data_IF_083745377885
#
_entry.id   IF_083745377885
#
_cell.length_a   1.000
_cell.length_b   1.000
_cell.length_c   1.000
_cell.angle_alpha   90.00
_cell.angle_beta   90.00
_cell.angle_gamma   90.00
#
_symmetry.space_group_name_H-M   'P 1'
#
loop_
_entity.id
_entity.type
_entity.pdbx_description
1 polymer ?
#
# COMPACT_ATOMS: atom_id res chain seq x y z
N UNK A 1 1.62 3.80 -26.99
CA UNK A 1 1.19 2.13 -27.68
C UNK A 1 0.18 2.53 -28.61
N UNK A 2 -1.13 2.86 -28.12
CA UNK A 2 -2.15 3.17 -29.19
C UNK A 2 -1.64 4.51 -29.95
N UNK A 3 -1.26 5.51 -29.80
CA UNK A 3 -0.50 6.54 -30.37
C UNK A 3 0.69 6.80 -31.25
N UNK A 4 1.38 5.17 -31.30
CA UNK A 4 2.22 4.54 -32.04
C UNK A 4 1.89 3.66 -33.05
N UNK A 5 1.08 2.74 -33.02
CA UNK A 5 0.70 1.85 -33.53
C UNK A 5 1.38 0.40 -33.36
N UNK A 6 2.10 0.37 -32.41
CA UNK A 6 2.75 -1.17 -32.19
C UNK A 6 1.85 -1.93 -31.82
N UNK A 7 0.72 -1.75 -31.07
CA UNK A 7 -0.43 -2.45 -30.76
C UNK A 7 -0.95 -3.23 -31.90
N UNK A 8 -1.54 -2.23 -33.11
CA UNK A 8 -1.96 -3.18 -33.88
C UNK A 8 -0.86 -4.15 -35.14
N UNK A 9 0.54 -4.18 -34.45
CA UNK A 9 1.45 -5.20 -34.97
C UNK A 9 1.54 -6.32 -34.32
N UNK A 10 1.14 -6.42 -32.74
CA UNK A 10 1.45 -7.01 -31.82
C UNK A 10 -0.17 -8.07 -32.04
N UNK A 11 -0.96 -7.04 -32.00
CA UNK A 11 -2.28 -8.25 -32.38
C UNK A 11 -2.77 -8.58 -33.82
N UNK A 12 -1.34 -8.34 -34.93
CA UNK A 12 -1.73 -8.98 -36.32
C UNK A 12 -1.13 -9.93 -36.20
N UNK A 13 -0.03 -10.24 -35.11
CA UNK A 13 0.48 -11.61 -35.32
C UNK A 13 -0.22 -12.71 -34.21
N UNK A 14 -0.26 -14.47 -34.12
CA UNK A 14 -1.30 -15.20 -33.32
C UNK A 14 -0.55 -14.93 -31.82
N UNK A 15 -1.02 -13.88 -31.64
CA UNK A 15 -0.54 -13.43 -29.66
C UNK A 15 -2.32 -13.42 -29.18
N UNK A 16 -2.06 -14.55 -28.08
CA UNK A 16 -3.92 -14.13 -27.68
C UNK A 16 -3.87 -12.45 -26.71
N UNK A 17 -4.81 -12.04 -26.46
CA UNK A 17 -5.18 -10.81 -26.08
C UNK A 17 -5.02 -11.10 -24.63
N UNK A 18 -5.33 -12.01 -23.61
CA UNK A 18 -4.60 -12.02 -22.26
C UNK A 18 -3.24 -11.97 -22.46
N UNK A 19 -2.41 -12.77 -23.25
CA UNK A 19 -0.75 -13.00 -22.86
C UNK A 19 -0.27 -11.58 -22.98
N UNK A 20 -0.95 -10.60 -23.93
CA UNK A 20 -0.06 -9.17 -23.61
C UNK A 20 -0.24 -8.18 -22.76
N UNK A 21 -1.85 -8.38 -22.06
CA UNK A 21 -2.33 -7.36 -20.86
C UNK A 21 -1.05 -8.29 -19.66
N UNK A 22 -1.14 -9.54 -19.13
CA UNK A 22 -0.27 -10.25 -18.30
C UNK A 22 1.33 -10.30 -18.17
N UNK A 23 1.07 -9.84 -19.65
CA UNK A 23 3.43 -9.93 -20.23
C UNK A 23 3.38 -8.48 -19.71
N UNK A 24 2.73 -7.63 -20.09
CA UNK A 24 2.38 -6.21 -19.76
C UNK A 24 2.75 -5.89 -17.91
N UNK A 25 1.88 -6.80 -17.74
CA UNK A 25 1.87 -6.37 -16.28
C UNK A 25 3.12 -6.89 -15.57
N UNK A 26 3.25 -8.19 -15.59
CA UNK A 26 4.83 -9.05 -15.14
C UNK A 26 6.13 -8.35 -15.78
N UNK A 27 5.77 -8.12 -16.86
CA UNK A 27 7.13 -7.19 -17.13
C UNK A 27 7.36 -6.37 -16.44
N UNK A 28 6.01 -5.17 -15.91
CA UNK A 28 6.32 -3.91 -14.94
C UNK A 28 6.58 -4.50 -13.87
N UNK A 29 6.08 -5.67 -13.25
CA UNK A 29 6.37 -5.79 -11.69
C UNK A 29 7.97 -6.05 -11.78
N UNK A 30 7.83 -6.92 -12.45
CA UNK A 30 9.91 -7.32 -12.80
C UNK A 30 10.76 -6.10 -13.08
N UNK A 31 10.40 -5.09 -13.69
CA UNK A 31 11.08 -4.00 -13.31
C UNK A 31 11.32 -3.32 -12.40
N UNK A 32 10.17 -3.17 -11.61
CA UNK A 32 9.83 -2.48 -10.53
C UNK A 32 10.56 -3.71 -9.09
N UNK A 33 10.97 -4.33 -9.16
CA UNK A 33 11.19 -5.49 -8.30
C UNK A 33 12.75 -5.03 -8.24
N UNK A 34 13.34 -5.12 -9.47
CA UNK A 34 14.82 -5.05 -10.01
C UNK A 34 15.31 -3.62 -9.49
N UNK A 35 14.39 -2.50 -9.65
CA UNK A 35 14.45 -1.50 -8.93
C UNK A 35 14.55 -1.09 -7.80
N UNK A 36 13.33 -1.37 -7.11
CA UNK A 36 13.57 -1.59 -5.98
C UNK A 36 14.38 -2.44 -4.83
N UNK A 37 15.13 -3.40 -5.55
CA UNK A 37 16.18 -4.56 -4.94
C UNK A 37 16.89 -4.09 -5.06
N UNK A 38 17.48 -3.11 -5.99
CA UNK A 38 18.58 -2.13 -5.97
C UNK A 38 18.59 -0.97 -5.06
N UNK A 39 18.08 0.01 -5.07
CA UNK A 39 17.74 0.86 -4.24
C UNK A 39 17.84 0.52 -2.64
N UNK A 40 17.21 -0.84 -2.18
CA UNK A 40 17.13 -1.50 -0.98
C UNK A 40 18.64 -1.78 -0.63
N UNK A 41 19.48 -2.02 -1.76
CA UNK A 41 20.91 -2.77 -1.59
C UNK A 41 21.62 -2.01 -0.93
N UNK A 42 21.65 -0.58 -2.05
CA UNK A 42 22.65 0.28 -1.99
C UNK A 42 22.61 0.97 -0.67
N UNK A 43 21.24 1.25 -0.38
CA UNK A 43 20.81 2.30 0.80
C UNK A 43 21.04 1.20 2.36
N UNK A 44 21.06 -0.37 1.93
CA UNK A 44 21.65 -1.01 3.09
C UNK A 44 23.32 -0.92 3.22
N UNK A 45 23.64 -1.32 1.89
CA UNK A 45 25.35 -1.11 1.44
C UNK A 45 25.47 0.21 2.40
N UNK A 46 25.34 1.41 1.57
CA UNK A 46 25.60 2.94 2.48
C UNK A 46 25.95 2.96 4.13
N UNK A 47 23.89 2.23 4.19
CA UNK A 47 23.87 2.09 5.46
C UNK A 47 25.04 1.55 6.75
N UNK A 48 25.36 0.26 6.15
CA UNK A 48 26.06 -0.41 6.97
C UNK A 48 27.77 0.61 7.02
N UNK A 49 28.09 0.75 6.01
CA UNK A 49 29.29 1.14 5.97
C UNK A 49 29.35 3.04 6.83
N UNK A 50 28.22 3.36 6.90
CA UNK A 50 28.45 5.01 7.96
C UNK A 50 28.13 4.88 9.50
N UNK A 51 27.32 3.75 9.39
CA UNK A 51 26.66 3.38 10.87
C UNK A 51 27.62 2.24 11.48
N UNK A 52 28.47 1.07 11.01
CA UNK A 52 29.37 0.45 11.07
C UNK A 52 28.65 -0.78 12.22
N UNK A 53 27.12 -0.55 12.07
CA UNK A 53 26.95 -1.78 12.87
C UNK A 53 26.06 -2.94 12.26
N UNK A 54 26.08 -4.06 11.84
CA UNK A 54 26.23 -5.08 11.50
C UNK A 54 24.88 -5.54 12.17
N UNK A 55 23.74 -5.66 11.03
CA UNK A 55 22.39 -5.61 11.23
C UNK A 55 22.15 -7.33 11.61
N UNK A 56 21.19 -7.72 12.47
CA UNK A 56 21.31 -9.20 12.68
C UNK A 56 20.11 -9.99 11.82
N UNK A 57 20.12 -11.28 11.61
CA UNK A 57 19.06 -12.16 11.20
C UNK A 57 18.06 -11.78 11.57
N UNK A 58 17.11 -10.98 12.08
CA UNK A 58 15.88 -10.52 12.46
C UNK A 58 15.60 -9.08 11.61
N UNK A 59 16.88 -7.98 11.45
CA UNK A 59 16.68 -6.90 10.65
C UNK A 59 16.84 -7.24 9.20
N UNK A 60 17.71 -8.58 8.83
CA UNK A 60 17.71 -8.73 7.61
C UNK A 60 16.39 -9.19 7.13
N UNK A 61 15.63 -9.93 7.48
CA UNK A 61 14.26 -10.45 7.73
C UNK A 61 12.75 -9.74 7.53
N UNK A 62 13.49 -8.37 8.08
CA UNK A 62 12.31 -7.23 8.22
C UNK A 62 12.41 -6.43 6.94
N UNK A 63 13.54 -6.03 6.52
CA UNK A 63 14.18 -5.36 5.20
C UNK A 63 13.99 -6.04 4.12
N UNK A 64 13.63 -7.76 4.06
CA UNK A 64 12.88 -8.70 3.48
C UNK A 64 11.81 -8.98 3.02
N UNK A 65 10.74 -8.51 4.04
CA UNK A 65 9.27 -8.65 4.09
C UNK A 65 9.22 -6.78 3.57
N UNK A 66 9.66 -5.81 4.30
CA UNK A 66 9.47 -4.66 3.58
C UNK A 66 9.54 -4.47 1.95
N UNK A 67 10.64 -5.05 1.28
CA UNK A 67 10.67 -5.32 0.12
C UNK A 67 9.50 -5.39 -1.03
N UNK A 68 9.39 -6.92 0.16
CA UNK A 68 7.76 -7.67 -0.24
C UNK A 68 6.77 -6.80 -0.30
N UNK A 69 6.58 -6.01 0.56
CA UNK A 69 5.09 -4.92 0.90
C UNK A 69 5.45 -4.15 -0.05
N UNK A 70 6.32 -3.24 -0.14
CA UNK A 70 6.53 -1.99 -1.46
C UNK A 70 6.57 -2.55 -2.75
N UNK A 71 7.02 -3.55 -3.14
CA UNK A 71 6.45 -4.37 -4.49
C UNK A 71 5.16 -4.62 -4.90
N UNK A 72 4.45 -4.75 -3.82
CA UNK A 72 2.70 -5.31 -3.63
C UNK A 72 2.14 -3.70 -4.43
N UNK A 73 2.47 -2.85 -3.13
CA UNK A 73 2.35 -1.49 -3.08
C UNK A 73 2.37 -0.96 -4.45
N UNK A 74 3.88 -0.99 -4.96
CA UNK A 74 3.46 -0.05 -6.58
C UNK A 74 3.21 -1.11 -7.49
N UNK A 75 2.94 -2.04 -7.26
CA UNK A 75 2.28 -3.19 -8.17
C UNK A 75 0.76 -2.97 -8.39
N UNK A 76 0.41 -2.43 -7.15
CA UNK A 76 -1.29 -2.12 -7.22
C UNK A 76 -0.87 -0.44 -7.96
N UNK A 77 -0.14 0.70 -8.41
CA UNK A 77 -0.18 1.36 -8.22
C UNK A 77 -0.28 1.04 -10.19
N UNK A 78 0.57 0.69 -10.57
CA UNK A 78 0.87 -0.44 -12.21
C UNK A 78 -0.28 -0.79 -12.38
N UNK A 79 -1.36 -1.65 -11.90
CA UNK A 79 -2.60 -2.08 -12.52
C UNK A 79 -3.04 -0.59 -12.44
N UNK A 80 -3.64 0.02 -11.58
CA UNK A 80 -4.16 1.52 -11.60
C UNK A 80 -3.91 2.33 -12.93
N UNK A 81 -2.41 2.15 -13.08
CA UNK A 81 -1.72 3.36 -14.58
C UNK A 81 -1.65 2.44 -15.52
N UNK A 82 -2.24 0.77 -15.62
CA UNK A 82 -2.58 0.39 -16.70
C UNK A 82 -4.11 0.90 -16.99
N UNK A 83 -5.04 0.48 -16.25
CA UNK A 83 -6.78 0.92 -15.97
C UNK A 83 -6.98 2.26 -16.71
N UNK A 84 -5.88 2.79 -16.39
CA UNK A 84 -6.18 4.59 -16.82
C UNK A 84 -5.94 4.82 -18.41
N UNK A 85 -4.63 3.80 -18.58
CA UNK A 85 -4.05 4.04 -20.01
C UNK A 85 -5.05 2.79 -20.56
N UNK A 86 -5.75 1.99 -20.43
CA UNK A 86 -6.87 1.97 -20.76
C UNK A 86 -8.41 2.01 -21.07
N UNK A 87 -8.82 3.16 -20.07
CA UNK A 87 -9.68 3.76 -20.08
C UNK A 87 -9.94 5.35 -20.77
N UNK A 88 -8.46 5.53 -20.85
CA UNK A 88 -8.25 7.03 -21.81
C UNK A 88 -8.10 6.67 -23.25
N UNK A 89 -8.65 7.76 -23.86
CA UNK A 89 -7.68 8.05 -25.53
C UNK A 89 -6.56 8.39 -25.43
N UNK A 90 -6.24 9.42 -24.59
CA UNK A 90 -4.85 10.11 -24.50
C UNK A 90 -3.89 9.70 -23.56
N UNK A 91 -2.97 9.88 -23.78
CA UNK A 91 -1.63 9.57 -22.96
C UNK A 91 -1.30 10.18 -22.03
N UNK A 92 -1.52 11.46 -22.46
CA UNK A 92 -1.16 12.54 -21.38
C UNK A 92 -2.66 12.92 -20.38
N UNK A 93 -3.76 12.41 -20.55
CA UNK A 93 -4.67 12.85 -19.44
C UNK A 93 -4.70 11.03 -19.15
N UNK A 94 -4.41 10.23 -19.13
CA UNK A 94 -3.95 8.32 -18.18
C UNK A 94 -3.42 9.20 -17.63
N UNK A 95 -2.17 9.70 -17.99
CA UNK A 95 -1.08 9.99 -17.23
C UNK A 95 -1.62 10.64 -15.98
N UNK A 96 -1.99 12.08 -16.22
CA UNK A 96 -2.50 13.03 -15.34
C UNK A 96 -3.70 12.54 -14.51
N UNK A 97 -4.58 11.64 -14.99
CA UNK A 97 -5.80 10.67 -14.07
C UNK A 97 -5.16 10.12 -13.30
N UNK A 98 -4.01 9.54 -13.28
CA UNK A 98 -3.24 8.40 -12.26
C UNK A 98 -2.80 9.28 -11.44
N UNK A 99 -2.24 9.95 -11.56
CA UNK A 99 -1.58 11.08 -10.62
C UNK A 99 -2.48 12.02 -9.53
N UNK A 100 -3.24 12.22 -10.34
CA UNK A 100 -4.70 13.17 -9.55
C UNK A 100 -5.09 12.05 -9.02
N UNK A 101 -5.54 10.99 -9.40
CA UNK A 101 -6.40 9.96 -8.07
C UNK A 101 -5.03 9.48 -7.19
N UNK A 102 -3.72 9.03 -7.15
CA UNK A 102 -2.76 9.00 -6.67
C UNK A 102 -2.87 10.16 -5.41
N UNK A 103 -2.51 11.73 -5.58
CA UNK A 103 -2.74 12.65 -4.66
C UNK A 103 -3.95 12.39 -4.30
N UNK A 104 -5.24 12.10 -4.95
CA UNK A 104 -6.78 12.49 -3.68
C UNK A 104 -6.34 11.25 -2.78
N UNK A 105 -6.31 9.83 -3.01
CA UNK A 105 -5.98 8.68 -2.81
C UNK A 105 -5.07 8.89 -1.39
N UNK A 106 -4.04 9.99 -1.52
CA UNK A 106 -2.89 9.79 -0.35
C UNK A 106 -3.40 11.18 0.70
N UNK A 107 -4.10 11.67 0.00
CA UNK A 107 -4.15 13.10 0.77
C UNK A 107 -6.03 13.08 1.33
N UNK A 108 -6.79 12.86 0.75
CA UNK A 108 -8.01 13.41 1.06
C UNK A 108 -8.74 12.25 1.58
N UNK A 109 -8.48 11.14 1.43
CA UNK A 109 -8.50 9.91 2.66
C UNK A 109 -7.59 9.65 3.77
N UNK A 110 -6.59 10.36 3.90
CA UNK A 110 -5.95 10.34 5.60
C UNK A 110 -6.68 11.16 6.03
N UNK A 111 -7.21 12.65 5.18
CA UNK A 111 -7.41 13.83 5.96
C UNK A 111 -9.21 13.71 6.11
N UNK A 112 -9.76 13.02 5.21
CA UNK A 112 -11.09 12.50 5.18
C UNK A 112 -11.73 11.47 6.33
N UNK A 113 -10.74 10.50 6.50
CA UNK A 113 -11.18 10.03 7.73
C UNK A 113 -11.45 10.28 8.75
N UNK A 114 -10.58 11.36 9.49
CA UNK A 114 -10.60 12.13 10.60
C UNK A 114 -11.79 13.13 10.90
N UNK A 115 -12.58 13.72 9.81
CA UNK A 115 -13.17 14.25 9.41
C UNK A 115 -14.96 13.72 9.48
N UNK A 116 -14.77 12.35 8.43
CA UNK A 116 -15.69 11.38 8.53
C UNK A 116 -16.26 10.57 10.25
N UNK A 117 -14.72 10.37 10.11
CA UNK A 117 -15.36 9.42 11.95
C UNK A 117 -15.67 10.79 13.07
N UNK A 118 -15.20 12.12 13.09
CA UNK A 118 -15.68 12.97 13.50
C UNK A 118 -17.13 13.20 13.42
N UNK A 119 -18.04 13.27 12.47
CA UNK A 119 -18.75 13.77 11.81
C UNK A 119 -20.08 12.29 12.20
N UNK A 120 -19.41 11.43 12.06
CA UNK A 120 -20.53 10.18 12.16
C UNK A 120 -20.49 9.98 14.03
N UNK A 121 -19.57 9.79 14.24
CA UNK A 121 -19.17 10.29 16.24
C UNK A 121 -18.66 11.00 16.56
N UNK A 122 -19.71 12.46 16.86
CA UNK A 122 -18.66 13.12 17.94
C UNK A 122 -18.17 13.43 19.22
N UNK A 123 -17.16 12.84 19.03
CA UNK A 123 -16.48 13.39 20.79
C UNK A 123 -16.72 14.65 21.27
N UNK A 124 -18.19 15.08 21.44
CA UNK A 124 -18.70 16.18 22.21
C UNK A 124 -17.36 15.97 23.68
N UNK A 125 -16.92 17.45 23.78
CA UNK A 125 -16.24 17.81 24.93
C UNK A 125 -16.68 17.46 26.53
N UNK A 126 -17.51 16.88 26.55
CA UNK A 126 -18.12 16.75 28.22
C UNK A 126 -18.50 15.31 28.61
N UNK A 127 -17.81 15.23 29.63
CA UNK A 127 -18.01 13.98 30.74
C UNK A 127 -18.31 12.88 30.44
N UNK A 128 -17.18 11.40 30.38
CA UNK A 128 -17.18 10.35 31.41
C UNK A 128 -18.18 9.05 31.08
N UNK A 129 -18.45 9.31 29.56
CA UNK A 129 -19.44 8.74 28.62
C UNK A 129 -18.99 7.62 28.25
N UNK A 130 -18.51 6.18 28.24
CA UNK A 130 -18.19 5.25 27.67
C UNK A 130 -16.94 5.14 26.77
N UNK A 131 -16.44 4.51 27.37
CA UNK A 131 -15.03 3.83 26.21
C UNK A 131 -15.69 3.05 25.11
N UNK A 132 -16.85 2.73 24.84
CA UNK A 132 -17.32 2.15 23.89
C UNK A 132 -17.79 3.37 22.26
N UNK A 133 -18.02 4.34 22.88
CA UNK A 133 -18.09 5.51 22.40
C UNK A 133 -17.14 5.55 21.52
N UNK A 134 -15.57 5.72 21.90
CA UNK A 134 -14.39 6.52 21.48
C UNK A 134 -13.94 4.97 20.56
N UNK A 135 -14.49 3.46 21.50
CA UNK A 135 -14.14 2.40 20.45
C UNK A 135 -14.77 2.65 19.46
N UNK A 136 -15.52 2.68 19.02
CA UNK A 136 -16.68 3.02 18.25
C UNK A 136 -15.86 4.33 16.89
N UNK A 137 -15.91 5.07 17.29
CA UNK A 137 -15.16 6.01 16.62
C UNK A 137 -13.95 5.54 15.96
N UNK A 138 -13.04 4.96 16.74
CA UNK A 138 -12.05 4.67 16.48
C UNK A 138 -11.78 3.72 15.25
N UNK A 139 -12.94 2.41 15.48
CA UNK A 139 -13.41 1.31 14.67
C UNK A 139 -13.57 1.66 13.17
N UNK A 140 -14.22 2.84 12.91
CA UNK A 140 -14.91 3.73 11.72
C UNK A 140 -14.05 4.27 11.12
N UNK A 141 -12.95 5.10 11.83
CA UNK A 141 -11.95 5.58 11.32
C UNK A 141 -10.72 4.34 10.95
N UNK A 142 -10.88 3.28 11.65
CA UNK A 142 -9.81 2.74 10.88
C UNK A 142 -10.42 2.17 10.16
N UNK A 143 -11.59 1.31 9.52
CA UNK A 143 -12.19 1.10 8.37
C UNK A 143 -12.08 2.01 7.14
N UNK A 144 -12.38 3.05 7.76
CA UNK A 144 -12.09 4.71 6.54
C UNK A 144 -10.87 4.36 5.87
N UNK A 145 -9.95 4.31 7.35
CA UNK A 145 -8.54 4.54 6.85
C UNK A 145 -8.25 3.49 6.04
N UNK A 146 -8.73 2.36 6.04
CA UNK A 146 -7.57 0.91 5.47
C UNK A 146 -8.76 0.68 4.10
N UNK A 147 -9.59 1.62 3.78
CA UNK A 147 -9.96 1.96 1.81
C UNK A 147 -8.71 2.48 1.09
N UNK A 148 -7.63 3.23 2.04
CA UNK A 148 -6.48 4.12 1.02
C UNK A 148 -5.45 2.83 1.18
N UNK A 149 -4.69 2.49 -0.05
CA UNK A 149 -3.97 1.78 -0.20
C UNK A 149 -2.30 2.40 0.41
N UNK A 150 -2.07 4.04 0.60
CA UNK A 150 -1.29 4.11 1.24
C UNK A 150 -1.12 4.77 3.19
N UNK A 151 -2.06 4.40 3.22
CA UNK A 151 -2.20 3.97 4.99
C UNK A 151 -2.00 2.48 5.00
N UNK A 152 -2.27 1.90 4.27
CA UNK A 152 -2.08 0.06 4.11
C UNK A 152 -0.51 -0.28 4.64
N UNK A 153 0.03 1.03 3.52
CA UNK A 153 1.55 0.87 2.85
C UNK A 153 2.17 1.36 4.46
N UNK A 154 1.85 2.37 4.51
CA UNK A 154 2.35 3.17 5.70
C UNK A 154 2.15 2.45 7.30
N UNK A 155 1.14 1.75 7.72
CA UNK A 155 0.89 1.16 8.71
C UNK A 155 1.71 -0.24 8.52
N UNK A 156 1.75 -0.88 7.54
CA UNK A 156 2.68 -2.05 6.90
C UNK A 156 3.95 -1.75 7.44
N UNK A 157 4.51 -0.95 7.01
CA UNK A 157 5.86 -0.19 6.86
C UNK A 157 6.69 0.16 8.30
N UNK A 158 5.92 0.61 9.05
CA UNK A 158 6.19 1.44 10.16
C UNK A 158 5.79 0.09 10.99
N UNK A 159 5.24 -0.56 11.39
CA UNK A 159 5.47 -1.89 12.16
C UNK A 159 6.31 -2.72 11.83
N UNK A 160 6.86 -2.68 11.11
CA UNK A 160 8.13 -3.44 10.28
C UNK A 160 9.62 -3.07 10.58
N UNK A 161 9.82 -1.95 10.18
CA UNK A 161 10.87 -0.83 10.30
C UNK A 161 11.39 -0.85 12.04
N UNK A 162 9.43 0.11 12.63
CA UNK A 162 10.30 0.71 14.23
C UNK A 162 8.89 -0.73 14.81
N UNK A 163 10.22 -1.90 15.44
CA UNK A 163 9.71 -2.68 16.15
C UNK A 163 9.63 -2.16 17.55
N UNK A 164 9.29 -0.94 17.66
CA UNK A 164 8.84 -0.25 18.99
C UNK A 164 7.79 0.07 18.92
N UNK A 165 7.02 0.23 17.73
CA UNK A 165 5.78 0.80 17.60
C UNK A 165 4.78 -0.98 17.50
N UNK A 166 4.20 -1.03 18.74
CA UNK A 166 3.51 -2.08 19.57
C UNK A 166 1.95 -2.03 18.84
N UNK A 167 1.40 -0.66 18.57
CA UNK A 167 0.10 -0.84 17.82
C UNK A 167 -0.04 0.27 17.03
N UNK A 168 -0.49 -0.36 15.83
CA UNK A 168 -1.26 0.54 14.72
C UNK A 168 -2.59 1.52 14.98
N UNK A 169 -3.05 0.96 16.01
CA UNK A 169 -4.61 1.57 16.32
C UNK A 169 -4.30 3.26 17.32
N UNK A 170 -4.35 4.14 16.55
CA UNK A 170 -3.52 5.46 16.63
C UNK A 170 -3.86 5.99 18.86
N UNK A 171 -4.44 4.83 18.99
CA UNK A 171 -5.28 5.99 20.78
C UNK A 171 -6.00 4.67 21.06
N UNK A 172 -4.73 4.04 21.89
CA UNK A 172 -5.57 3.61 22.98
C UNK A 172 -5.04 4.65 24.23
N UNK A 173 -6.07 5.17 24.92
CA UNK A 173 -4.78 6.08 26.34
C UNK A 173 -4.92 5.29 26.92
N UNK A 174 -3.66 4.85 27.02
CA UNK A 174 -3.23 4.44 27.87
C UNK A 174 -2.86 5.08 29.26
N UNK A 175 -3.13 4.88 30.18
CA UNK A 175 -2.38 6.09 31.31
C UNK A 175 -1.10 6.08 31.65
N UNK A 176 -0.95 7.25 32.10
CA UNK A 176 0.77 7.84 32.23
C UNK A 176 1.49 6.31 33.49
N UNK A 177 0.26 5.46 33.80
CA UNK A 177 1.35 4.45 34.77
C UNK A 177 0.86 3.11 33.90
N UNK A 178 0.18 2.82 33.05
CA UNK A 178 0.24 1.71 31.63
C UNK A 178 1.61 2.20 30.83
N UNK A 179 1.76 3.58 30.46
CA UNK A 179 3.24 3.79 29.83
C UNK A 179 4.16 3.65 30.52
N UNK A 180 4.12 3.46 31.76
CA UNK A 180 5.47 3.65 33.04
C UNK A 180 5.62 1.87 33.26
N UNK A 181 4.39 0.78 33.08
CA UNK A 181 4.77 -0.67 32.88
C UNK A 181 4.63 -1.31 31.33
N UNK A 182 4.53 -0.24 30.60
CA UNK A 182 4.84 -1.13 29.18
C UNK A 182 6.24 -0.91 29.07
N UNK A 183 6.56 0.54 29.51
CA UNK A 183 8.36 0.85 29.52
C UNK A 183 9.00 -0.52 29.95
N UNK A 184 8.90 -1.39 30.65
CA UNK A 184 9.54 -2.76 31.05
C UNK A 184 9.69 -3.62 30.42
N UNK A 185 8.56 -4.33 29.45
CA UNK A 185 8.14 -4.87 28.36
C UNK A 185 8.87 -4.51 26.66
N UNK A 186 9.99 -3.29 26.80
CA UNK A 186 10.36 -2.91 25.78
C UNK A 186 11.31 -4.12 25.39
N UNK A 187 10.84 -5.17 24.74
CA UNK A 187 11.37 -6.22 23.84
C UNK A 187 10.72 -5.92 22.49
N UNK A 188 11.70 -5.86 21.57
CA UNK A 188 11.08 -5.62 20.52
C UNK A 188 10.02 -6.58 19.67
N UNK A 189 9.19 -6.36 19.38
CA UNK A 189 8.42 -7.39 19.05
C UNK A 189 8.96 -8.35 18.31
N UNK A 190 8.61 -9.19 18.37
CA UNK A 190 9.95 -11.11 17.91
C UNK A 190 8.62 -10.46 16.08
N UNK A 191 9.50 -11.05 15.08
CA UNK A 191 9.24 -10.80 13.91
C UNK A 191 8.27 -11.76 13.45
N UNK A 192 8.01 -13.21 14.10
CA UNK A 192 6.72 -13.57 14.39
C UNK A 192 5.14 -12.71 14.48
N UNK A 193 5.20 -12.19 15.37
CA UNK A 193 3.89 -11.13 15.94
C UNK A 193 3.73 -10.17 14.63
N UNK A 194 4.99 -9.27 14.47
CA UNK A 194 5.27 -8.32 13.28
C UNK A 194 4.31 -8.80 12.44
N UNK A 195 5.08 -9.97 11.70
CA UNK A 195 4.40 -10.39 10.44
C UNK A 195 2.49 -10.86 10.73
N UNK A 196 2.36 -11.05 11.78
CA UNK A 196 0.70 -11.53 12.20
C UNK A 196 -0.16 -10.30 11.90
N UNK A 197 -0.10 -9.24 12.36
CA UNK A 197 -0.20 -7.74 12.64
C UNK A 197 -0.32 -6.97 10.89
N UNK A 198 0.93 -7.12 10.22
CA UNK A 198 0.60 -7.05 9.48
C UNK A 198 -0.04 -7.64 7.95
N UNK A 199 -0.46 -9.16 8.22
CA UNK A 199 -1.02 -9.63 7.22
C UNK A 199 -2.51 -9.39 6.86
N UNK A 200 -2.88 -8.98 7.68
CA UNK A 200 -4.71 -8.38 7.34
C UNK A 200 -4.24 -6.96 6.15
N UNK A 201 -3.38 -6.31 6.57
CA UNK A 201 -2.75 -5.39 5.36
C UNK A 201 -2.29 -5.77 4.48
N UNK A 202 -1.24 -6.89 4.28
CA UNK A 202 -0.71 -7.00 2.92
C UNK A 202 -2.18 -8.04 2.23
N UNK A 203 -3.14 -8.73 3.22
CA UNK A 203 -3.93 -9.14 2.04
C UNK A 203 -5.35 -8.30 1.19
N UNK A 204 -5.50 -7.29 1.99
CA UNK A 204 -6.22 -6.12 1.77
C UNK A 204 -5.39 -5.39 0.82
N UNK A 205 -4.19 -5.33 0.81
CA UNK A 205 -3.37 -4.61 -0.59
C UNK A 205 -3.57 -6.00 -1.60
N UNK A 206 -2.84 -6.52 -1.26
CA UNK A 206 -3.16 -7.86 -2.30
C UNK A 206 -4.62 -7.85 -3.15
N UNK A 207 -5.69 -7.92 -2.37
CA UNK A 207 -7.12 -7.98 -2.95
C UNK A 207 -7.29 -6.97 -4.03
N UNK A 208 -6.93 -5.65 -3.60
CA UNK A 208 -7.03 -4.55 -4.15
C UNK A 208 -6.28 -4.23 -5.39
N UNK A 209 -5.34 -4.95 -5.29
CA UNK A 209 -4.26 -5.15 -6.58
C UNK A 209 -4.94 -6.05 -7.98
N UNK A 210 -5.58 -7.10 -7.28
CA UNK A 210 -5.59 -8.22 -7.69
C UNK A 210 -7.43 -7.82 -8.60
N UNK A 211 -7.85 -6.84 -7.33
CA UNK A 211 -9.58 -6.52 -8.06
C UNK A 211 -9.08 -5.63 -9.47
N UNK A 212 -8.51 -4.35 -8.94
CA UNK A 212 -8.13 -3.63 -10.18
C UNK A 212 -6.77 -3.95 -11.50
N UNK A 213 -6.42 -5.20 -11.26
CA UNK A 213 -5.99 -5.99 -12.46
C UNK A 213 -7.55 -6.54 -13.06
N UNK A 214 -8.35 -7.27 -12.10
CA UNK A 214 -9.27 -7.85 -13.12
C UNK A 214 -9.90 -6.90 -13.82
N UNK A 215 -10.38 -5.80 -13.44
CA UNK A 215 -11.04 -4.74 -13.79
C UNK A 215 -10.10 -4.65 -14.77
N UNK A 216 -9.27 -4.17 -14.90
CA UNK A 216 -7.81 -3.84 -16.28
C UNK A 216 -8.26 -4.93 -17.45
N UNK A 217 -8.55 -6.08 -16.68
CA UNK A 217 -8.15 -7.34 -17.61
C UNK A 217 -9.65 -7.58 -18.56
N UNK A 218 -10.98 -6.89 -17.61
CA UNK A 218 -12.27 -7.36 -18.62
C UNK A 218 -12.44 -6.25 -19.46
N UNK A 219 -11.76 -4.84 -18.81
CA UNK A 219 -11.77 -3.62 -19.56
C UNK A 219 -11.17 -3.68 -21.37
N UNK A 220 -9.81 -4.79 -20.96
CA UNK A 220 -9.09 -4.70 -22.72
C UNK A 220 -9.49 -5.67 -23.31
N UNK A 221 -10.41 -6.76 -22.28
CA UNK A 221 -11.22 -8.00 -23.23
C UNK A 221 -12.31 -7.61 -24.17
N UNK A 222 -13.04 -6.35 -23.58
CA UNK A 222 -14.33 -5.57 -23.73
C UNK A 222 -13.92 -4.50 -25.52
N UNK A 223 -13.03 -4.26 -24.86
CA UNK A 223 -12.43 -3.14 -25.88
C UNK A 223 -12.01 -3.84 -27.29
N UNK A 224 -12.99 -3.41 -28.23
CA UNK A 224 -12.72 -4.15 -29.88
C UNK A 224 -11.53 -3.11 -30.40
N UNK A 225 -10.21 -3.86 -30.90
CA UNK A 225 -9.30 -3.43 -31.45
C UNK A 225 -9.11 -2.97 -32.89
N UNK A 226 -10.88 -2.29 -33.13
CA UNK A 226 -10.80 -1.79 -34.58
C UNK A 226 -10.80 -0.27 -34.36
N UNK A 227 -9.56 0.79 -34.36
CA UNK A 227 -9.89 1.62 -35.05
C UNK A 227 -8.17 2.05 -35.53
#
# INVERSE_FOLDING_TARGET
ERGNGTLIKLVSQPIYRDAVINGKFIAGVVTISLMLLSIVLVISGFGLTLIGVVPGLEELWRLFIYLIISIIYISFWLGLAILFSISFKSIATSALASVALWIFLSFFISLGADVLANAVVPTGTQDQAKTETIARNARIKELVSLSSPMVLYSKASSTIIDPMRKTTRAIILMGPMERLSASRFQNPLPLGQSLVVVSPHLIALVAMTLICFAISYILFMLQEIRT
#
